data_IF_093759124610
#
_entry.id   IF_093759124610
#
_cell.length_a   1.000
_cell.length_b   1.000
_cell.length_c   1.000
_cell.angle_alpha   90.00
_cell.angle_beta   90.00
_cell.angle_gamma   90.00
#
_symmetry.space_group_name_H-M   'P 1'
#
loop_
_entity.id
_entity.type
_entity.pdbx_description
1 polymer ?
#
# COMPACT_ATOMS: atom_id res chain seq x y z
N UNK A 1 17.33 -0.63 -18.10
CA UNK A 1 15.94 -0.90 -17.44
C UNK A 1 15.45 -1.46 -16.50
N UNK A 2 14.91 -0.86 -15.55
CA UNK A 2 14.59 -1.03 -14.67
C UNK A 2 13.28 -2.43 -14.53
N UNK A 3 13.50 -3.42 -14.04
CA UNK A 3 12.38 -4.79 -14.39
C UNK A 3 11.48 -4.26 -12.97
N UNK A 4 10.48 -4.38 -13.73
CA UNK A 4 8.68 -4.35 -13.00
C UNK A 4 8.70 -5.86 -12.95
N UNK A 5 8.19 -6.54 -11.56
CA UNK A 5 7.56 -7.69 -11.22
C UNK A 5 6.17 -7.50 -10.43
N UNK A 6 4.92 -7.83 -11.03
CA UNK A 6 3.82 -7.97 -10.38
C UNK A 6 3.85 -8.53 -8.81
N UNK A 7 3.32 -7.90 -8.09
CA UNK A 7 3.59 -8.36 -6.57
C UNK A 7 2.05 -7.95 -6.52
N UNK A 8 1.24 -8.93 -6.03
CA UNK A 8 -0.21 -9.02 -5.59
C UNK A 8 -0.43 -8.02 -4.35
N UNK A 9 0.34 -7.84 -3.25
CA UNK A 9 0.69 -7.58 -1.84
C UNK A 9 0.07 -8.47 -1.04
N UNK A 10 0.09 -8.17 -0.08
CA UNK A 10 -0.07 -9.24 1.02
C UNK A 10 -1.70 -9.08 1.33
N UNK A 11 -2.79 -10.22 1.47
CA UNK A 11 -4.14 -10.27 1.73
C UNK A 11 -4.01 -10.46 3.25
N UNK A 12 -4.70 -9.46 3.56
CA UNK A 12 -5.45 -8.75 4.88
C UNK A 12 -6.65 -9.14 5.58
N UNK A 13 -7.65 -9.74 4.58
CA UNK A 13 -9.08 -10.16 4.98
C UNK A 13 -9.09 -10.25 5.91
N UNK A 14 -8.08 -11.05 6.57
CA UNK A 14 -8.69 -12.11 7.92
C UNK A 14 -8.12 -11.06 9.09
N UNK A 15 -7.59 -9.84 8.79
CA UNK A 15 -7.75 -9.18 9.86
C UNK A 15 -8.16 -7.40 9.61
N UNK A 16 -9.13 -7.45 8.81
CA UNK A 16 -9.34 -6.18 8.38
C UNK A 16 -10.09 -5.36 8.71
N UNK A 17 -10.63 -5.80 10.12
CA UNK A 17 -11.46 -4.71 10.96
C UNK A 17 -10.39 -4.80 12.33
N UNK A 18 -9.35 -5.15 12.45
CA UNK A 18 -8.20 -4.66 13.48
C UNK A 18 -7.23 -3.80 13.18
N UNK A 19 -7.13 -3.01 13.33
CA UNK A 19 -6.67 -1.65 13.36
C UNK A 19 -5.24 -2.13 13.67
N UNK A 20 -4.93 -2.51 14.77
CA UNK A 20 -4.07 -3.28 15.60
C UNK A 20 -3.17 -3.90 15.05
N UNK A 21 -3.70 -5.53 14.45
CA UNK A 21 -3.28 -6.19 14.00
C UNK A 21 -2.67 -5.71 12.74
N UNK A 22 -3.13 -4.65 12.04
CA UNK A 22 -3.14 -4.25 10.72
C UNK A 22 -1.95 -3.33 10.90
N UNK A 23 -1.78 -2.38 11.79
CA UNK A 23 -0.38 -1.91 11.95
C UNK A 23 0.85 -2.11 12.00
N UNK A 24 0.41 -3.27 13.07
CA UNK A 24 1.82 -4.28 13.37
C UNK A 24 2.33 -5.06 12.04
N UNK A 25 0.93 -5.38 11.43
CA UNK A 25 1.71 -6.27 9.88
C UNK A 25 2.48 -5.15 9.21
N UNK A 26 1.74 -4.40 9.27
CA UNK A 26 2.70 -2.64 8.07
C UNK A 26 4.17 -2.37 9.03
N UNK A 27 3.86 -2.50 10.04
CA UNK A 27 5.06 -1.91 10.71
C UNK A 27 6.27 -3.39 10.04
N UNK A 28 6.17 -4.83 10.23
CA UNK A 28 6.87 -5.55 10.00
C UNK A 28 7.41 -5.90 8.57
N UNK A 29 6.34 -5.27 7.70
CA UNK A 29 6.20 -5.45 5.88
C UNK A 29 7.23 -4.34 5.79
N UNK A 30 6.98 -2.82 6.24
CA UNK A 30 7.89 -1.57 6.04
C UNK A 30 9.35 -1.59 7.01
N UNK A 31 9.27 -2.48 7.71
CA UNK A 31 10.38 -1.53 8.88
C UNK A 31 10.44 -0.67 9.15
N UNK A 32 9.00 -0.22 9.41
CA UNK A 32 9.01 1.32 10.21
C UNK A 32 7.56 1.31 11.14
N UNK A 33 7.87 1.91 12.40
CA UNK A 33 6.94 2.38 12.92
C UNK A 33 5.60 3.12 12.05
N UNK A 34 4.49 2.84 12.21
CA UNK A 34 3.52 3.26 11.38
C UNK A 34 1.76 3.41 12.22
N UNK A 35 1.44 4.32 12.11
CA UNK A 35 -0.47 4.52 12.26
C UNK A 35 -1.49 4.21 11.04
N UNK A 36 -2.47 3.69 11.15
CA UNK A 36 -3.22 3.58 10.05
C UNK A 36 -4.39 4.22 10.08
N UNK A 37 -4.17 5.46 8.82
CA UNK A 37 -5.27 6.39 8.49
C UNK A 37 -6.82 5.94 8.58
N UNK A 38 -8.24 6.29 9.30
CA UNK A 38 -8.97 5.71 9.28
C UNK A 38 -9.87 5.71 8.55
N UNK A 39 -9.55 6.60 7.24
CA UNK A 39 -10.41 6.87 5.88
C UNK A 39 -9.80 5.82 5.03
N UNK A 40 -10.76 5.05 4.00
CA UNK A 40 -10.96 5.04 2.63
C UNK A 40 -10.71 6.12 1.72
N UNK A 41 -9.55 6.52 0.71
CA UNK A 41 -9.95 7.03 0.06
C UNK A 41 -9.48 7.07 -1.22
N UNK A 42 -10.21 7.77 -2.53
CA UNK A 42 -9.78 7.01 -3.88
C UNK A 42 -8.74 7.95 -4.52
N UNK A 43 -7.64 7.43 -5.12
CA UNK A 43 -6.33 8.30 -5.05
C UNK A 43 -6.46 8.50 -6.68
N UNK A 44 -6.47 9.89 -7.49
CA UNK A 44 -6.70 10.29 -8.91
C UNK A 44 -5.13 10.06 -9.60
N UNK A 45 -4.17 10.16 -8.74
CA UNK A 45 -2.62 10.28 -8.90
C UNK A 45 -2.12 10.54 -7.47
N UNK A 46 -0.91 9.89 -6.88
CA UNK A 46 -0.76 10.35 -6.01
C UNK A 46 1.03 9.87 -5.98
N UNK A 47 1.84 10.89 -6.25
CA UNK A 47 3.29 10.62 -6.31
C UNK A 47 4.21 10.98 -5.04
N UNK A 48 4.69 9.70 -4.56
CA UNK A 48 6.12 10.20 -3.61
C UNK A 48 5.35 10.96 -2.07
N UNK A 49 4.60 10.09 -1.08
CA UNK A 49 5.08 10.95 0.02
C UNK A 49 5.92 9.90 0.78
N UNK A 50 6.89 10.43 1.03
CA UNK A 50 8.14 9.49 2.31
C UNK A 50 7.53 9.31 3.61
N UNK A 51 6.51 9.71 3.71
CA UNK A 51 5.42 9.35 4.96
C UNK A 51 4.59 8.60 4.97
N UNK A 52 4.38 7.90 3.92
CA UNK A 52 3.37 6.66 3.74
C UNK A 52 4.42 5.84 3.34
N UNK A 53 4.22 4.53 4.14
CA UNK A 53 5.01 3.96 4.22
C UNK A 53 4.29 2.00 4.04
N UNK A 54 3.34 2.32 3.80
CA UNK A 54 2.35 1.19 3.59
C UNK A 54 1.51 1.55 3.07
N UNK A 55 -0.20 0.97 2.40
CA UNK A 55 -1.13 0.93 1.87
C UNK A 55 -1.89 0.02 2.03
N UNK A 56 -3.31 0.02 2.39
CA UNK A 56 -4.39 -1.25 2.22
C UNK A 56 -4.73 -0.78 0.89
N UNK A 57 -5.16 -1.76 -0.32
CA UNK A 57 -5.84 -1.71 -1.33
C UNK A 57 -7.10 -2.09 -1.28
N UNK A 58 -7.61 -2.18 -1.75
CA UNK A 58 -8.88 -3.03 -2.40
C UNK A 58 -9.54 -2.37 -3.50
N UNK A 59 -10.22 -3.47 -4.43
CA UNK A 59 -10.86 -3.36 -5.71
C UNK A 59 -12.20 -2.11 -5.08
N UNK A 60 -12.02 -1.29 -6.00
CA UNK A 60 -13.03 -0.21 -6.20
C UNK A 60 -13.11 0.31 -7.07
N UNK A 61 -14.39 1.09 -8.07
CA UNK A 61 -14.20 1.78 -9.17
C UNK A 61 -13.58 0.87 -10.44
N UNK A 62 -12.95 2.06 -11.02
CA UNK A 62 -12.46 1.46 -12.36
C UNK A 62 -10.65 0.60 -12.65
N UNK A 63 -10.80 0.98 -11.35
CA UNK A 63 -9.20 -0.02 -11.07
C UNK A 63 -8.09 0.98 -11.23
N UNK A 64 -6.82 0.91 -10.56
CA UNK A 64 -5.78 1.47 -10.89
C UNK A 64 -4.42 0.38 -10.23
N UNK A 65 -3.25 1.04 -9.98
CA UNK A 65 -1.75 0.40 -9.78
C UNK A 65 -1.65 1.31 -8.72
N UNK A 66 -1.09 0.09 -7.33
CA UNK A 66 0.01 0.89 -6.64
C UNK A 66 1.31 0.16 -7.03
N UNK A 67 2.26 1.28 -7.11
CA UNK A 67 3.67 0.53 -7.67
C UNK A 67 4.87 1.14 -6.34
N UNK A 68 5.97 0.23 -5.75
CA UNK A 68 6.79 0.07 -5.00
C UNK A 68 8.31 0.35 -6.09
N UNK A 69 8.56 1.53 -5.91
CA UNK A 69 9.74 2.15 -6.78
C UNK A 69 10.49 1.49 -5.63
N UNK A 70 11.55 0.50 -6.16
CA UNK A 70 12.49 -0.15 -5.54
C UNK A 70 13.73 -0.90 -6.46
N UNK A 71 14.33 -1.67 -6.63
CA UNK A 71 15.40 -2.41 -7.38
C UNK A 71 15.24 -3.74 -7.60
N UNK A 72 14.46 -4.47 -8.12
CA UNK A 72 13.61 -4.34 -9.06
C UNK A 72 12.42 -3.77 -8.61
N UNK A 73 11.89 -3.34 -9.53
CA UNK A 73 10.18 -2.05 -9.19
C UNK A 73 9.11 -3.49 -9.03
N UNK A 74 8.27 -3.12 -8.28
CA UNK A 74 6.96 -4.20 -7.43
C UNK A 74 5.82 -2.98 -8.23
N UNK A 75 4.51 -4.04 -9.00
CA UNK A 75 3.54 -3.62 -8.78
C UNK A 75 2.66 -4.39 -8.47
N UNK A 76 0.78 -3.58 -7.49
CA UNK A 76 -0.24 -4.31 -7.99
C UNK A 76 -0.95 -3.48 -8.55
N UNK A 77 -1.91 -4.49 -9.29
CA UNK A 77 -3.10 -4.18 -10.25
C UNK A 77 -4.65 -4.19 -9.34
N UNK A 78 -5.02 -3.15 -8.99
CA UNK A 78 -6.28 -3.23 -8.30
C UNK A 78 -7.22 -3.87 -8.87
N UNK A 79 -7.42 -4.22 -9.98
CA UNK A 79 -8.39 -4.58 -10.90
C UNK A 79 -8.46 -6.13 -10.84
N UNK A 80 -7.04 -6.98 -10.10
CA UNK A 80 -6.56 -7.94 -9.82
C UNK A 80 -7.24 -8.51 -8.74
N UNK A 81 -7.03 -7.73 -7.81
CA UNK A 81 -7.78 -7.82 -6.15
C UNK A 81 -8.45 -8.45 -5.60
N UNK A 82 -8.74 -9.51 -5.18
CA UNK A 82 -9.68 -10.35 -4.45
C UNK A 82 -9.90 -10.15 -2.81
N UNK A 83 -10.19 -8.70 -2.22
CA UNK A 83 -10.20 -8.67 -1.19
C UNK A 83 -9.28 -7.23 -0.82
N UNK A 84 -8.80 -7.10 0.56
CA UNK A 84 -8.06 -6.15 1.00
C UNK A 84 -6.78 -6.69 0.91
N UNK A 85 -5.68 -5.81 0.61
CA UNK A 85 -4.25 -5.84 0.37
C UNK A 85 -3.54 -4.91 1.04
N UNK A 86 -2.17 -5.25 1.62
CA UNK A 86 -1.45 -4.61 2.40
C UNK A 86 -0.16 -4.48 1.20
N UNK A 87 0.17 -3.22 0.20
CA UNK A 87 1.50 -3.12 -0.15
C UNK A 87 2.16 -2.18 1.03
N UNK A 88 3.73 -2.95 1.16
CA UNK A 88 4.32 -2.28 1.86
C UNK A 88 5.78 -1.74 1.29
N UNK A 89 6.25 -0.62 1.60
CA UNK A 89 7.67 -0.12 0.79
C UNK A 89 8.63 -0.04 2.21
N UNK A 90 10.02 -0.52 2.23
CA UNK A 90 11.24 -0.63 2.85
C UNK A 90 11.87 0.80 3.03
N UNK A 91 12.88 0.78 3.89
CA UNK A 91 13.17 2.28 3.82
C UNK A 91 14.15 2.46 2.74
N UNK A 92 14.01 4.17 2.12
CA UNK A 92 14.47 3.66 0.70
C UNK A 92 13.72 3.64 -0.72
N UNK A 93 12.54 2.73 -0.12
CA UNK A 93 11.24 2.90 -1.42
C UNK A 93 10.66 3.33 -1.60
N UNK A 94 9.53 3.62 -2.75
CA UNK A 94 8.40 4.83 -2.51
C UNK A 94 7.50 3.91 -2.90
N UNK A 95 6.16 4.17 -2.40
CA UNK A 95 4.87 4.05 -2.95
C UNK A 95 4.79 4.82 -4.08
N UNK A 96 3.76 4.48 -5.24
CA UNK A 96 3.15 5.17 -6.45
C UNK A 96 2.03 4.64 -6.34
N UNK A 97 1.13 5.40 -6.62
CA UNK A 97 -0.37 5.39 -6.64
C UNK A 97 -1.14 5.67 -8.07
N UNK A 98 -1.56 4.86 -8.86
CA UNK A 98 -1.74 5.99 -10.59
C UNK A 98 -3.39 5.27 -10.07
N UNK A 99 -4.20 5.88 -11.29
CA UNK A 99 -5.35 5.71 -12.02
C UNK A 99 -6.57 5.30 -11.01
N UNK A 100 -6.80 6.00 -9.83
CA UNK A 100 -8.35 5.91 -8.84
C UNK A 100 -7.72 4.83 -8.22
N UNK A 101 -6.98 4.19 -7.03
CA UNK A 101 -6.85 2.84 -6.54
C UNK A 101 -7.80 3.64 -5.10
N UNK A 102 -8.53 2.52 -4.55
CA UNK A 102 -9.20 2.95 -3.44
C UNK A 102 -8.00 2.50 -1.93
N UNK A 103 -7.65 3.80 -1.37
CA UNK A 103 -6.21 3.26 -0.21
C UNK A 103 -6.96 3.52 0.77
N UNK A 104 -6.88 3.03 1.98
CA UNK A 104 -5.95 3.57 3.50
C UNK A 104 -4.35 3.44 3.37
N UNK A 105 -4.10 5.01 4.07
CA UNK A 105 -2.73 4.83 4.46
C UNK A 105 -2.08 4.55 5.54
N UNK A 106 -0.64 3.82 5.56
CA UNK A 106 0.03 4.04 6.66
C UNK A 106 0.97 4.67 6.40
N UNK A 107 1.20 5.60 7.61
CA UNK A 107 1.45 7.03 7.56
C UNK A 107 3.10 6.54 9.25
N UNK A 108 4.04 7.16 8.77
CA UNK A 108 5.15 6.90 10.10
C UNK A 108 4.29 7.84 11.13
N UNK A 109 4.41 7.17 12.06
CA UNK A 109 4.39 7.85 13.55
C UNK A 109 5.31 8.87 13.42
N UNK A 110 5.18 9.96 13.66
CA UNK A 110 5.75 11.37 13.67
C UNK A 110 6.76 10.71 15.17
N UNK A 111 8.16 10.80 15.24
CA UNK A 111 8.67 10.80 16.68
C UNK A 111 8.52 12.09 17.33
#
# INVERSE_FOLDING_TARGET
MTEEIEDPGTSVDHIADDQHQLEEMAKQKSGEDVALDPDWIDVKQFETSPTVRAVLLRKHGTGGVARVNASPSRYTLTNKLTGIVLVAAKPGENIVLLGYPSVRYFRRRTL
#
